data_IF_049090975044
#
_entry.id   IF_049090975044
#
_cell.length_a   1.000
_cell.length_b   1.000
_cell.length_c   1.000
_cell.angle_alpha   90.00
_cell.angle_beta   90.00
_cell.angle_gamma   90.00
#
_symmetry.space_group_name_H-M   'P 1'
#
loop_
_entity.id
_entity.type
_entity.pdbx_description
1 polymer ?
#
# COMPACT_ATOMS: atom_id res chain seq x y z
N UNK A 1 -14.04 -20.42 23.89
CA UNK A 1 -12.78 -20.58 24.13
C UNK A 1 -12.14 -19.50 22.57
N UNK A 2 -12.09 -18.23 22.62
CA UNK A 2 -11.52 -17.38 21.90
C UNK A 2 -10.87 -17.55 21.37
N UNK A 3 -9.98 -18.13 20.33
CA UNK A 3 -9.30 -18.37 19.23
C UNK A 3 -8.86 -17.12 19.57
N UNK A 4 -7.20 -16.77 19.91
CA UNK A 4 -6.94 -15.77 19.61
C UNK A 4 -6.82 -15.20 18.30
N UNK A 5 -7.01 -13.89 17.99
CA UNK A 5 -7.04 -13.45 17.11
C UNK A 5 -5.87 -12.90 16.41
N UNK A 6 -4.81 -13.81 16.56
CA UNK A 6 -3.76 -13.68 15.92
C UNK A 6 -3.08 -13.25 14.89
N UNK A 7 -3.61 -12.06 14.81
CA UNK A 7 -2.90 -11.59 13.27
C UNK A 7 -3.07 -9.65 13.42
N UNK A 8 -2.84 -8.60 12.95
CA UNK A 8 -3.21 -7.40 12.73
C UNK A 8 -4.10 -7.60 11.81
N UNK A 9 -5.28 -6.38 11.72
CA UNK A 9 -6.52 -6.53 10.99
C UNK A 9 -6.00 -5.78 10.25
N UNK A 10 -6.72 -6.05 9.04
CA UNK A 10 -6.33 -4.81 8.06
C UNK A 10 -6.53 -2.89 8.27
N UNK A 11 -7.11 -2.69 9.53
CA UNK A 11 -7.09 -1.91 9.78
C UNK A 11 -5.67 -0.99 10.28
N UNK A 12 -5.43 -1.90 11.04
CA UNK A 12 -4.10 -1.34 11.89
C UNK A 12 -3.21 -1.64 10.45
N UNK A 13 -3.08 -2.55 9.88
CA UNK A 13 -1.81 -2.95 8.34
C UNK A 13 -1.75 -1.49 7.56
N UNK A 14 -3.53 -1.00 7.19
CA UNK A 14 -3.25 0.60 6.53
C UNK A 14 -2.57 1.40 7.26
N UNK A 15 -2.75 1.92 9.00
CA UNK A 15 -2.40 2.95 9.20
C UNK A 15 -0.71 2.58 9.48
N UNK A 16 -0.12 1.55 9.62
CA UNK A 16 1.32 1.31 9.10
C UNK A 16 1.86 1.33 7.94
N UNK A 17 0.74 0.79 6.83
CA UNK A 17 1.19 1.05 5.41
C UNK A 17 1.31 2.19 4.70
N UNK A 18 0.31 3.26 5.37
CA UNK A 18 0.09 4.45 4.62
C UNK A 18 0.87 5.19 3.97
N UNK A 19 1.70 5.21 4.90
CA UNK A 19 3.37 6.31 4.52
C UNK A 19 3.84 6.14 3.31
N UNK A 20 4.08 4.70 3.45
CA UNK A 20 4.98 4.14 2.63
C UNK A 20 3.99 4.21 1.48
N UNK A 21 3.15 3.53 1.17
CA UNK A 21 2.17 3.31 -0.11
C UNK A 21 2.07 4.51 -0.33
N UNK A 22 1.32 5.80 0.23
CA UNK A 22 1.08 7.16 -0.13
C UNK A 22 2.30 8.06 -0.76
N UNK A 23 3.34 7.60 -0.38
CA UNK A 23 4.81 7.83 -0.66
C UNK A 23 5.46 7.30 -2.19
N UNK A 24 5.27 5.98 -2.37
CA UNK A 24 5.43 5.18 -3.36
C UNK A 24 4.28 5.47 -4.48
N UNK A 25 2.97 5.78 -4.31
CA UNK A 25 2.12 6.83 -5.05
C UNK A 25 2.73 8.01 -5.41
N UNK A 26 2.90 8.73 -4.77
CA UNK A 26 3.75 10.08 -5.06
C UNK A 26 5.01 10.37 -6.34
N UNK A 27 5.74 9.39 -6.16
CA UNK A 27 6.85 8.55 -6.81
C UNK A 27 6.36 8.62 -8.08
N UNK A 28 6.04 7.48 -8.19
CA UNK A 28 5.35 6.88 -9.71
C UNK A 28 4.37 7.95 -10.19
N UNK A 29 3.61 8.40 -9.31
CA UNK A 29 2.60 9.76 -10.08
C UNK A 29 3.72 11.10 -11.16
N UNK A 30 4.68 10.95 -10.05
CA UNK A 30 6.00 12.63 -10.19
C UNK A 30 6.55 11.92 -11.79
N UNK A 31 7.08 10.51 -11.42
CA UNK A 31 8.04 9.90 -12.71
C UNK A 31 6.66 9.47 -14.07
N UNK A 32 5.79 9.16 -13.56
CA UNK A 32 4.67 9.44 -15.39
C UNK A 32 4.30 10.67 -15.77
N UNK A 33 4.73 11.51 -14.40
CA UNK A 33 4.40 12.95 -15.46
C UNK A 33 5.55 13.25 -16.35
N UNK A 34 6.67 12.93 -15.81
CA UNK A 34 7.97 12.98 -16.61
C UNK A 34 7.93 12.35 -17.86
N UNK A 35 7.37 10.85 -17.69
CA UNK A 35 6.96 10.32 -19.03
C UNK A 35 6.14 10.96 -20.09
N UNK A 36 4.66 10.96 -19.50
CA UNK A 36 4.02 11.92 -20.07
C UNK A 36 4.27 13.08 -20.89
N UNK A 37 5.51 13.63 -20.64
CA UNK A 37 6.66 14.67 -21.54
C UNK A 37 6.77 14.07 -22.92
N UNK A 38 7.12 12.95 -22.99
CA UNK A 38 7.09 12.40 -24.37
C UNK A 38 6.01 12.55 -25.72
N UNK A 39 5.08 12.52 -24.83
CA UNK A 39 3.69 12.78 -25.91
C UNK A 39 3.22 14.25 -25.56
N UNK A 40 3.81 15.33 -24.89
CA UNK A 40 3.32 16.45 -25.33
C UNK A 40 2.72 17.01 -24.14
N UNK A 41 2.74 16.07 -22.88
CA UNK A 41 1.44 16.47 -21.47
C UNK A 41 2.54 17.40 -20.56
N UNK A 42 1.99 17.92 -19.99
CA UNK A 42 2.84 18.66 -18.98
C UNK A 42 3.19 18.10 -17.81
N UNK A 43 4.52 18.54 -17.28
CA UNK A 43 5.26 17.86 -15.84
C UNK A 43 4.19 18.16 -14.72
N UNK A 44 4.05 17.15 -14.08
CA UNK A 44 3.51 17.62 -12.64
C UNK A 44 4.87 18.47 -11.46
N UNK A 45 4.59 19.05 -10.88
CA UNK A 45 5.55 19.60 -9.93
C UNK A 45 5.21 18.70 -8.75
N UNK A 46 6.28 18.00 -7.68
CA UNK A 46 6.79 17.54 -6.95
C UNK A 46 5.71 17.80 -5.79
N UNK A 47 5.32 19.03 -5.70
CA UNK A 47 4.51 19.22 -4.22
C UNK A 47 3.25 19.09 -4.83
N UNK A 48 2.83 18.86 -6.18
CA UNK A 48 1.20 18.95 -6.93
C UNK A 48 1.27 17.23 -6.48
N UNK A 49 2.35 16.06 -6.80
CA UNK A 49 1.90 14.87 -6.98
C UNK A 49 2.09 14.55 -5.53
N UNK A 50 2.42 14.49 -4.16
CA UNK A 50 2.61 14.65 -3.11
C UNK A 50 1.11 15.19 -2.56
N UNK A 51 0.46 16.51 -3.08
CA UNK A 51 -1.41 16.66 -2.73
C UNK A 51 -2.09 15.39 -3.36
N UNK A 52 -1.97 14.75 -4.71
CA UNK A 52 -2.41 14.30 -5.29
C UNK A 52 -2.23 12.54 -4.46
N UNK A 53 -0.94 12.55 -4.30
CA UNK A 53 -0.86 11.18 -3.73
C UNK A 53 -1.64 10.90 -2.37
N UNK A 54 -2.12 11.63 -1.63
CA UNK A 54 -2.92 11.50 -0.20
C UNK A 54 -4.14 10.97 -0.67
N UNK A 55 -4.70 11.44 -1.01
CA UNK A 55 -6.13 10.57 -1.46
C UNK A 55 -6.01 9.43 -2.43
N UNK A 56 -5.24 9.34 -3.46
CA UNK A 56 -4.60 8.09 -3.94
C UNK A 56 -4.06 6.77 -3.35
N UNK A 57 -3.57 7.43 -1.90
CA UNK A 57 -2.62 6.63 -1.25
C UNK A 57 -3.37 5.54 -0.41
N UNK A 58 -4.92 6.51 0.05
CA UNK A 58 -5.92 5.57 0.69
C UNK A 58 -6.52 4.11 -0.05
N UNK A 59 -6.94 3.73 -1.66
CA UNK A 59 -6.91 2.96 -2.17
C UNK A 59 -5.97 1.73 -2.19
N UNK A 60 -4.95 2.78 -2.44
CA UNK A 60 -2.99 1.95 -2.77
C UNK A 60 -3.13 1.26 -1.52
N UNK A 61 -3.07 1.67 -0.55
CA UNK A 61 -3.12 1.11 1.39
C UNK A 61 -4.02 0.33 1.39
N UNK A 62 -5.38 0.59 1.17
CA UNK A 62 -5.94 -0.42 1.17
C UNK A 62 -6.15 -2.05 0.08
N UNK A 63 -5.34 -1.95 -0.58
CA UNK A 63 -5.12 -3.05 -1.65
C UNK A 63 -3.74 -3.60 -1.19
N UNK A 64 -2.71 -2.82 -0.81
CA UNK A 64 -1.60 -3.44 -0.17
C UNK A 64 -2.00 -4.41 1.36
N UNK A 65 -2.52 -3.80 2.37
CA UNK A 65 -3.34 -4.05 3.51
C UNK A 65 -3.90 -5.34 3.24
N UNK A 66 -5.03 -5.70 2.11
CA UNK A 66 -5.42 -6.79 2.19
C UNK A 66 -4.08 -8.05 1.39
N UNK A 67 -3.13 -7.28 0.39
CA UNK A 67 -2.18 -8.77 0.06
C UNK A 67 -1.67 -9.00 1.11
N UNK A 68 -1.25 -8.18 2.15
CA UNK A 68 -0.06 -8.28 3.59
C UNK A 68 -0.94 -9.18 4.32
N UNK A 69 -1.94 -8.94 4.38
CA UNK A 69 -3.26 -9.66 5.44
C UNK A 69 -3.35 -11.54 4.97
N UNK A 70 -3.54 -11.50 4.01
CA UNK A 70 -3.03 -12.75 2.99
C UNK A 70 -1.95 -13.60 3.18
N UNK A 71 -1.12 -12.67 2.84
CA UNK A 71 0.55 -13.50 3.11
C UNK A 71 0.69 -13.79 4.59
N UNK A 72 0.30 -13.17 5.61
CA UNK A 72 0.23 -13.55 7.17
C UNK A 72 -0.52 -14.77 7.16
N UNK A 73 -1.78 -14.65 6.77
CA UNK A 73 -2.76 -15.75 7.20
C UNK A 73 -2.55 -17.32 6.27
N UNK A 74 -1.23 -16.92 4.82
CA UNK A 74 -0.65 -18.39 4.37
C UNK A 74 0.76 -18.65 5.22
N UNK A 75 1.05 -18.03 5.91
CA UNK A 75 2.51 -17.98 6.72
C UNK A 75 1.49 -18.54 8.21
N UNK A 76 0.71 -18.42 8.72
CA UNK A 76 0.61 -18.67 9.95
C UNK A 76 -0.16 -20.08 9.70
N UNK A 77 -0.51 -20.89 8.09
CA UNK A 77 -1.38 -21.76 8.32
C UNK A 77 0.12 -23.13 7.56
N UNK A 78 0.92 -22.82 7.99
CA UNK A 78 1.90 -23.81 7.16
C UNK A 78 2.88 -24.51 8.45
N UNK A 79 2.59 -24.19 10.12
CA UNK A 79 2.77 -25.21 11.18
C UNK A 79 2.46 -26.79 10.72
N UNK A 80 3.35 -27.51 10.33
CA UNK A 80 2.77 -28.95 10.93
C UNK A 80 2.51 -29.42 12.34
N UNK A 81 1.61 -30.21 12.94
CA UNK A 81 2.00 -30.75 13.98
C UNK A 81 3.24 -30.96 14.48
N UNK A 82 3.84 -30.55 15.40
CA UNK A 82 4.40 -31.17 15.90
C UNK A 82 4.36 -32.52 16.93
N UNK A 83 4.07 -33.53 16.58
CA UNK A 83 3.94 -34.86 17.39
C UNK A 83 5.43 -35.48 17.42
#
# INVERSE_FOLDING_TARGET
MTRTENGWPVRTLCLVLYPFTAAAVAINLFMLSLMGQAIGLPALAPITTIWISIPLGVPATWFAAKWVRRLMDEADGDDPPVS
#
